data_IF_092780477521
#
_entry.id   IF_092780477521
#
_cell.length_a   1.000
_cell.length_b   1.000
_cell.length_c   1.000
_cell.angle_alpha   90.00
_cell.angle_beta   90.00
_cell.angle_gamma   90.00
#
_symmetry.space_group_name_H-M   'P 1'
#
loop_
_entity.id
_entity.type
_entity.pdbx_description
1 polymer ?
#
# COMPACT_ATOMS: atom_id res chain seq x y z
N UNK A 1 -7.47 -6.90 10.29
CA UNK A 1 -7.00 -5.65 11.06
C UNK A 1 -7.44 -6.20 12.44
N UNK A 2 -8.64 -5.85 12.44
CA UNK A 2 -9.33 -6.57 14.05
C UNK A 2 -8.36 -7.83 14.62
N UNK A 3 -8.45 -8.93 13.90
CA UNK A 3 -8.60 -10.04 14.45
C UNK A 3 -6.61 -10.41 14.48
N UNK A 4 -6.19 -9.19 14.35
CA UNK A 4 -4.55 -9.54 14.64
C UNK A 4 -4.69 -8.52 15.62
N UNK A 5 -5.71 -7.87 16.47
CA UNK A 5 -5.48 -6.73 17.51
C UNK A 5 -4.67 -5.56 17.08
N UNK A 6 -5.02 -5.33 15.56
CA UNK A 6 -4.40 -3.81 15.49
C UNK A 6 -5.27 -2.65 14.99
N UNK A 7 -6.81 -3.40 15.56
CA UNK A 7 -7.82 -2.64 14.72
C UNK A 7 -8.39 -2.52 16.52
N UNK A 8 -9.87 -1.66 16.20
CA UNK A 8 -10.79 -1.36 17.39
C UNK A 8 -11.75 -2.41 17.42
N UNK A 9 -11.99 -3.14 18.53
CA UNK A 9 -13.06 -4.32 18.53
C UNK A 9 -14.16 -4.30 17.59
N UNK A 10 -14.95 -2.71 17.61
CA UNK A 10 -16.29 -2.58 17.14
C UNK A 10 -15.82 -2.69 15.61
N UNK A 11 -14.68 -2.04 15.08
CA UNK A 11 -14.59 -2.34 13.55
C UNK A 11 -14.57 -3.37 12.73
N UNK A 12 -14.31 -5.06 13.52
CA UNK A 12 -14.39 -5.82 13.21
C UNK A 12 -15.71 -6.67 13.47
N UNK A 13 -16.63 -5.74 13.68
CA UNK A 13 -18.27 -6.77 13.49
C UNK A 13 -18.87 -6.73 12.17
N UNK A 14 -18.58 -7.89 12.29
CA UNK A 14 -19.37 -8.63 10.65
C UNK A 14 -20.89 -9.15 10.43
N UNK A 15 -21.12 -8.84 9.34
CA UNK A 15 -22.69 -9.23 9.33
C UNK A 15 -23.18 -10.82 9.06
N UNK A 16 -24.16 -11.62 9.05
CA UNK A 16 -24.63 -12.62 8.58
C UNK A 16 -23.69 -13.25 7.05
N UNK A 17 -23.74 -12.18 6.16
CA UNK A 17 -23.00 -12.71 5.05
C UNK A 17 -21.20 -12.16 5.18
N UNK A 18 -20.78 -11.66 6.32
CA UNK A 18 -19.34 -11.67 6.60
C UNK A 18 -18.62 -10.43 6.31
N UNK A 19 -19.89 -9.40 5.64
CA UNK A 19 -19.56 -7.95 5.62
C UNK A 19 -19.30 -6.96 7.19
N UNK A 20 -17.92 -6.39 6.99
CA UNK A 20 -17.38 -5.97 8.37
C UNK A 20 -18.21 -4.52 8.11
N UNK A 21 -19.48 -4.12 8.62
CA UNK A 21 -20.64 -2.93 8.11
C UNK A 21 -20.42 -1.77 9.30
N UNK A 22 -19.98 -2.15 10.61
CA UNK A 22 -19.16 -1.11 11.18
C UNK A 22 -18.28 -0.27 10.46
N UNK A 23 -17.41 -0.90 10.30
CA UNK A 23 -16.49 -0.10 9.63
C UNK A 23 -16.73 0.69 8.14
N UNK A 24 -17.73 -0.21 7.40
CA UNK A 24 -17.80 0.76 6.01
C UNK A 24 -19.25 2.00 6.98
N UNK A 25 -20.20 2.06 7.34
CA UNK A 25 -20.66 3.24 8.61
C UNK A 25 -19.59 3.99 8.66
N UNK A 26 -18.84 3.81 9.40
CA UNK A 26 -17.31 5.05 9.63
C UNK A 26 -17.06 4.90 8.71
N UNK A 27 -16.49 4.34 7.42
CA UNK A 27 -15.92 5.04 6.46
C UNK A 27 -16.78 5.78 5.62
N UNK A 28 -18.24 5.22 5.41
CA UNK A 28 -19.12 6.26 4.52
C UNK A 28 -19.63 7.69 5.62
N UNK A 29 -19.43 7.78 6.85
CA UNK A 29 -19.41 8.75 7.36
C UNK A 29 -18.65 10.13 6.94
N UNK A 30 -17.25 9.54 6.94
CA UNK A 30 -15.65 10.41 5.92
C UNK A 30 -16.30 10.79 4.78
N UNK A 31 -17.05 9.99 4.33
CA UNK A 31 -16.96 10.47 2.83
C UNK A 31 -18.34 11.41 2.68
N UNK A 32 -19.22 11.77 3.90
CA UNK A 32 -20.26 12.97 3.87
C UNK A 32 -19.32 14.31 3.93
N UNK A 33 -18.24 14.09 4.53
CA UNK A 33 -17.44 15.32 4.68
C UNK A 33 -16.97 15.74 3.32
N UNK A 34 -17.03 15.29 2.13
CA UNK A 34 -16.91 15.91 0.75
C UNK A 34 -17.98 16.28 0.40
N UNK A 35 -19.83 16.04 0.83
CA UNK A 35 -20.69 16.70 1.09
C UNK A 35 -20.95 18.15 0.95
N UNK A 36 -20.23 18.18 2.09
CA UNK A 36 -19.62 19.84 2.65
C UNK A 36 -19.49 21.13 1.48
N UNK A 37 -18.68 20.30 0.73
CA UNK A 37 -17.82 21.25 -0.82
C UNK A 37 -18.63 21.59 -1.61
N UNK A 38 -20.29 20.47 -1.80
CA UNK A 38 -20.92 21.52 -2.43
C UNK A 38 -21.67 22.86 -1.77
N UNK A 39 -21.58 22.84 -0.69
CA UNK A 39 -22.24 24.11 -0.10
C UNK A 39 -21.50 25.25 -0.03
N UNK A 40 -19.88 25.30 -0.20
CA UNK A 40 -19.22 26.73 -0.31
C UNK A 40 -18.65 26.94 -1.22
N UNK A 41 -18.64 28.09 -1.63
CA UNK A 41 -17.59 28.24 -2.74
C UNK A 41 -15.78 28.18 -2.64
N UNK A 42 -15.59 28.27 -1.66
CA UNK A 42 -14.18 27.46 -1.69
C UNK A 42 -13.87 26.46 -1.46
N UNK A 43 -15.07 25.12 -0.77
CA UNK A 43 -15.25 24.10 -1.29
C UNK A 43 -14.75 23.46 -2.48
N UNK A 44 -14.39 24.09 -3.26
CA UNK A 44 -13.57 23.71 -4.70
C UNK A 44 -11.95 23.51 -4.79
N UNK A 45 -11.56 24.62 -3.80
CA UNK A 45 -10.26 24.61 -3.31
C UNK A 45 -9.96 23.03 -2.52
N UNK A 46 -11.09 22.52 -1.87
CA UNK A 46 -10.60 21.98 -0.90
C UNK A 46 -10.44 20.18 -1.39
N UNK A 47 -12.01 20.42 -2.16
CA UNK A 47 -12.17 19.12 -2.92
C UNK A 47 -10.76 18.51 -3.59
N UNK A 48 -10.44 20.12 -4.22
CA UNK A 48 -8.85 19.34 -5.33
C UNK A 48 -8.16 18.89 -4.32
N UNK A 49 -7.29 19.71 -2.72
CA UNK A 49 -6.37 19.31 -1.86
C UNK A 49 -7.07 18.15 -1.43
N UNK A 50 -7.85 17.59 -1.28
CA UNK A 50 -8.34 16.15 -0.84
C UNK A 50 -8.21 15.06 -2.26
N UNK A 51 -8.47 15.23 -3.02
CA UNK A 51 -7.95 14.56 -4.18
C UNK A 51 -6.49 14.06 -4.69
N UNK A 52 -5.62 15.66 -4.69
CA UNK A 52 -4.05 15.67 -4.50
C UNK A 52 -3.59 14.94 -3.35
N UNK A 53 -3.82 14.66 -2.65
CA UNK A 53 -3.57 14.29 -0.94
C UNK A 53 -3.65 13.06 -1.16
N UNK A 54 -5.04 12.18 -2.02
CA UNK A 54 -5.18 11.22 -1.68
C UNK A 54 -4.44 10.57 -2.94
N UNK A 55 -4.01 10.76 -4.25
CA UNK A 55 -2.92 10.72 -5.06
C UNK A 55 -1.60 10.22 -4.36
N UNK A 56 -1.39 11.52 -3.81
CA UNK A 56 0.37 11.06 -2.89
C UNK A 56 0.08 10.33 -1.97
N UNK A 57 -0.55 10.08 -1.20
CA UNK A 57 -0.93 9.13 -0.70
C UNK A 57 -1.20 7.50 -1.09
N UNK A 58 -1.79 6.93 -2.10
CA UNK A 58 -1.80 5.84 -3.04
C UNK A 58 0.06 5.89 -3.78
N UNK A 59 0.30 6.98 -4.13
CA UNK A 59 2.09 6.33 -4.40
C UNK A 59 2.89 6.22 -3.21
N UNK A 60 2.63 6.57 -2.31
CA UNK A 60 3.43 6.05 -0.93
C UNK A 60 3.21 4.61 -0.25
N UNK A 61 1.45 4.76 -0.51
CA UNK A 61 1.17 3.09 -0.12
C UNK A 61 2.19 2.11 -1.25
N UNK A 62 1.64 2.66 -2.45
CA UNK A 62 1.98 1.46 -3.42
C UNK A 62 3.69 1.21 -3.35
N UNK A 63 4.87 1.96 -2.97
CA UNK A 63 5.72 2.30 -2.57
C UNK A 63 6.64 1.11 -1.25
N UNK A 64 5.38 1.30 0.12
CA UNK A 64 5.43 1.00 0.69
C UNK A 64 5.54 -0.86 0.66
N UNK A 65 4.39 -0.91 -0.55
CA UNK A 65 4.30 -2.25 -0.94
C UNK A 65 5.34 -2.82 -1.59
N UNK A 66 5.69 -2.24 -2.65
CA UNK A 66 7.24 -2.39 -3.08
C UNK A 66 8.79 -2.66 -2.41
N UNK A 67 8.38 -1.94 -1.51
CA UNK A 67 9.93 -2.23 -0.73
C UNK A 67 9.31 -3.24 0.36
N UNK A 68 8.24 -3.56 1.06
CA UNK A 68 8.20 -4.84 1.43
C UNK A 68 8.29 -6.21 0.58
N UNK A 69 7.69 -5.74 -0.60
CA UNK A 69 8.11 -7.19 -1.37
C UNK A 69 9.62 -7.70 -2.12
N UNK A 70 9.95 -6.45 -1.81
CA UNK A 70 11.49 -7.12 -2.19
C UNK A 70 12.44 -7.59 -0.66
N UNK A 71 11.53 -6.98 0.21
CA UNK A 71 12.22 -7.48 1.39
C UNK A 71 12.04 -8.95 1.67
N UNK A 72 10.99 -9.19 1.12
CA UNK A 72 9.94 -10.72 1.55
C UNK A 72 10.61 -11.32 0.70
N UNK A 73 11.24 -11.06 -0.47
CA UNK A 73 11.83 -12.30 -1.72
C UNK A 73 13.08 -12.50 -0.92
N UNK A 74 13.79 -10.48 -0.49
CA UNK A 74 15.18 -11.51 -0.01
C UNK A 74 15.33 -12.25 1.32
N UNK A 75 14.07 -11.78 2.13
CA UNK A 75 14.21 -13.14 3.67
C UNK A 75 14.11 -14.57 3.28
N UNK A 76 13.19 -14.81 1.95
CA UNK A 76 13.02 -15.98 1.27
C UNK A 76 14.07 -17.13 1.23
N UNK A 77 15.51 -15.84 0.13
CA UNK A 77 16.48 -16.37 0.04
C UNK A 77 17.40 -16.41 0.80
N UNK A 78 17.63 -15.43 1.88
CA UNK A 78 18.26 -15.48 3.04
C UNK A 78 18.30 -17.03 3.99
N UNK A 79 16.71 -17.88 4.07
CA UNK A 79 16.57 -18.57 4.98
C UNK A 79 16.53 -19.86 4.41
N UNK A 80 16.81 -19.99 3.11
CA UNK A 80 17.42 -21.52 2.00
C UNK A 80 15.73 -21.55 1.94
N UNK A 81 14.93 -20.94 1.34
CA UNK A 81 13.12 -21.62 1.44
C UNK A 81 13.18 -21.55 -0.02
N UNK A 82 13.14 -22.77 -0.56
CA UNK A 82 12.28 -22.58 -1.71
C UNK A 82 10.75 -22.03 -1.60
N UNK A 83 10.08 -20.68 -2.50
CA UNK A 83 8.91 -20.71 -2.33
C UNK A 83 8.18 -21.27 -3.02
N UNK A 84 7.33 -22.14 -2.23
CA UNK A 84 6.24 -22.75 -2.34
C UNK A 84 5.18 -21.92 -2.89
N UNK A 85 5.29 -20.63 -3.33
CA UNK A 85 4.40 -19.61 -3.87
C UNK A 85 3.54 -19.72 -4.91
N UNK A 86 2.57 -20.05 -5.18
CA UNK A 86 1.74 -20.82 -6.22
C UNK A 86 1.95 -19.84 -7.89
N UNK A 87 2.57 -18.43 -7.14
CA UNK A 87 2.91 -17.63 -8.42
C UNK A 87 3.80 -16.49 -7.78
N UNK A 88 4.66 -16.36 -8.79
CA UNK A 88 5.67 -15.21 -9.09
C UNK A 88 5.60 -14.15 -9.96
N UNK A 89 5.89 -13.38 -10.04
CA UNK A 89 5.66 -12.36 -10.88
C UNK A 89 7.33 -12.51 -12.13
N UNK A 90 6.34 -12.20 -13.36
CA UNK A 90 7.65 -12.46 -14.24
C UNK A 90 8.25 -11.77 -14.40
N UNK A 91 8.90 -10.45 -13.97
CA UNK A 91 9.75 -9.56 -13.88
C UNK A 91 10.45 -9.81 -12.28
N UNK A 92 10.31 -10.06 -11.59
CA UNK A 92 11.05 -10.24 -10.53
C UNK A 92 12.18 -10.44 -10.11
N UNK A 93 13.28 -9.30 -9.50
CA UNK A 93 12.65 -8.20 -8.74
C UNK A 93 12.63 -7.12 -9.76
N UNK A 94 13.14 -7.07 -10.98
CA UNK A 94 13.06 -5.79 -12.11
C UNK A 94 12.09 -5.07 -11.89
N UNK A 95 10.65 -5.39 -11.59
CA UNK A 95 10.00 -5.00 -12.29
C UNK A 95 9.31 -4.18 -10.98
N UNK A 96 9.74 -5.00 -9.36
CA UNK A 96 9.62 -3.71 -8.75
C UNK A 96 10.29 -2.62 -8.29
N UNK A 97 11.54 -3.17 -8.96
CA UNK A 97 12.87 -1.57 -8.87
C UNK A 97 11.88 -0.61 -10.01
N UNK A 98 11.37 -1.08 -10.74
CA UNK A 98 10.84 -0.45 -11.91
C UNK A 98 9.67 0.78 -11.51
N UNK A 99 8.87 -0.34 -10.46
CA UNK A 99 7.91 0.62 -9.96
C UNK A 99 8.40 1.22 -8.61
N UNK A 100 9.16 1.45 -8.05
CA UNK A 100 9.65 1.90 -6.92
C UNK A 100 10.41 3.52 -7.53
N UNK A 101 10.93 3.18 -8.57
CA UNK A 101 11.60 4.39 -9.49
C UNK A 101 10.26 5.31 -9.56
N UNK A 102 9.37 4.70 -10.91
CA UNK A 102 8.51 4.69 -11.60
C UNK A 102 7.30 6.05 -9.96
N UNK A 103 7.19 5.71 -9.07
CA UNK A 103 6.73 5.92 -7.98
C UNK A 103 7.44 7.13 -7.51
N UNK A 104 8.87 7.12 -7.27
CA UNK A 104 9.57 8.23 -6.67
C UNK A 104 9.71 9.45 -7.79
N UNK A 105 9.58 9.11 -8.87
CA UNK A 105 9.45 9.62 -9.94
C UNK A 105 8.16 10.61 -9.97
N UNK A 106 7.08 10.07 -9.82
CA UNK A 106 5.52 10.15 -9.67
C UNK A 106 5.32 11.35 -8.11
N UNK A 107 5.80 11.21 -7.40
CA UNK A 107 5.44 11.88 -6.70
C UNK A 107 6.47 12.84 -6.25
N UNK A 108 7.82 13.16 -7.11
CA UNK A 108 8.50 14.32 -6.87
C UNK A 108 8.24 15.02 -7.93
N UNK A 109 7.23 14.80 -9.19
CA UNK A 109 6.67 15.67 -10.19
C UNK A 109 5.32 15.91 -9.84
N UNK A 110 4.91 15.68 -8.93
CA UNK A 110 3.06 15.31 -8.83
C UNK A 110 3.31 17.03 -8.68
N UNK A 111 3.50 18.02 -7.62
CA UNK A 111 3.47 19.31 -7.76
C UNK A 111 4.58 20.57 -8.63
N UNK A 112 4.82 19.48 -9.98
CA UNK A 112 5.26 20.52 -11.17
C UNK A 112 4.44 21.48 -11.89
N UNK A 113 3.39 21.41 -12.12
CA UNK A 113 2.21 22.33 -12.05
C UNK A 113 2.98 24.00 -11.13
N UNK A 114 3.37 23.75 -10.36
CA UNK A 114 3.71 25.33 -9.11
C UNK A 114 4.79 25.71 -9.55
N UNK A 115 5.41 25.33 -10.46
CA UNK A 115 6.51 25.77 -10.50
C UNK A 115 6.63 26.21 -12.19
N UNK A 116 5.61 26.02 -12.64
CA UNK A 116 5.71 26.69 -14.01
C UNK A 116 5.01 28.08 -14.07
N UNK A 117 4.61 28.65 -13.50
CA UNK A 117 3.66 29.76 -13.38
C UNK A 117 4.50 30.71 -11.94
N UNK A 118 3.79 31.57 -12.04
CA UNK A 118 3.77 32.58 -10.40
C UNK A 118 3.75 31.31 -9.29
N UNK A 119 4.48 30.77 -8.73
CA UNK A 119 4.45 29.92 -7.78
C UNK A 119 4.62 30.21 -6.60
N UNK A 120 2.91 29.43 -6.33
CA UNK A 120 1.98 29.23 -5.60
C UNK A 120 1.98 27.96 -4.26
N UNK A 121 2.44 28.93 -3.38
CA UNK A 121 2.59 28.21 -2.01
C UNK A 121 1.70 27.46 -1.38
N UNK A 122 0.38 27.72 -1.61
CA UNK A 122 -0.95 26.53 -0.85
C UNK A 122 -0.85 25.27 -2.22
N UNK A 123 -0.17 25.54 -3.40
CA UNK A 123 -0.70 24.57 -4.03
C UNK A 123 0.71 23.66 -3.95
N UNK A 124 2.17 24.31 -3.62
CA UNK A 124 2.99 23.56 -3.39
C UNK A 124 3.30 22.86 -1.75
N UNK A 125 2.20 23.43 -0.60
CA UNK A 125 2.11 22.77 0.71
C UNK A 125 1.36 22.06 0.25
N UNK A 126 0.35 21.68 -0.47
CA UNK A 126 -0.79 20.56 -1.02
C UNK A 126 -0.56 19.39 -1.43
N UNK A 127 0.61 19.98 -2.34
CA UNK A 127 1.39 18.70 -2.93
C UNK A 127 2.48 17.92 -2.32
N UNK A 128 2.43 18.60 -1.34
CA UNK A 128 4.45 17.83 -0.59
C UNK A 128 3.80 17.82 0.85
N UNK A 129 3.12 18.25 1.54
CA UNK A 129 2.81 18.13 3.16
C UNK A 129 2.53 16.35 3.49
N UNK A 130 2.20 15.87 2.04
CA UNK A 130 1.88 14.93 3.18
C UNK A 130 3.16 13.64 3.38
N UNK A 131 4.28 14.10 2.72
CA UNK A 131 5.48 13.79 2.50
C UNK A 131 6.38 13.12 3.99
N UNK A 132 6.36 15.16 4.74
CA UNK A 132 6.86 15.07 5.75
C UNK A 132 5.82 14.79 6.96
N UNK A 133 4.87 14.87 6.74
CA UNK A 133 3.89 14.14 7.63
C UNK A 133 3.91 12.70 7.90
N UNK A 134 3.99 11.68 6.93
CA UNK A 134 4.32 10.27 6.50
C UNK A 134 5.48 10.34 7.60
N UNK A 135 6.25 10.90 7.00
CA UNK A 135 7.81 10.55 7.58
C UNK A 135 7.89 11.06 8.92
N UNK A 136 7.37 12.20 9.43
CA UNK A 136 7.25 12.18 11.17
C UNK A 136 6.72 11.30 11.64
N UNK A 137 5.09 10.77 11.48
CA UNK A 137 4.58 9.50 11.83
C UNK A 137 5.47 8.13 11.97
N UNK A 138 6.19 7.78 10.56
CA UNK A 138 6.93 6.23 11.07
C UNK A 138 7.94 6.70 11.75
N UNK A 139 9.00 8.08 11.87
CA UNK A 139 9.55 8.19 13.05
C UNK A 139 8.96 7.96 14.34
N UNK A 140 8.58 9.10 14.64
CA UNK A 140 7.60 8.76 16.03
C UNK A 140 7.04 7.27 16.09
N UNK A 141 6.67 6.80 15.38
CA UNK A 141 6.09 5.86 15.69
C UNK A 141 6.74 4.59 16.18
N UNK A 142 8.16 4.48 15.01
CA UNK A 142 9.64 4.05 15.41
C UNK A 142 10.30 4.09 16.66
N UNK A 143 10.19 5.33 17.41
CA UNK A 143 10.50 5.71 18.23
C UNK A 143 9.63 5.10 19.60
N UNK A 144 8.68 5.45 19.79
CA UNK A 144 7.59 5.29 20.90
C UNK A 144 7.53 3.81 20.82
N UNK A 145 7.68 3.27 19.97
CA UNK A 145 7.45 1.64 19.78
C UNK A 145 8.61 0.81 19.90
N UNK A 146 9.83 1.62 19.99
CA UNK A 146 11.11 1.06 19.84
C UNK A 146 11.13 -0.37 19.11
N UNK A 147 10.96 0.12 17.45
CA UNK A 147 10.78 -0.88 16.88
C UNK A 147 12.42 -1.24 16.41
N UNK A 148 13.05 -2.50 16.46
CA UNK A 148 14.07 -2.50 15.49
C UNK A 148 13.84 -3.71 14.46
N UNK A 149 14.68 -2.59 13.45
CA UNK A 149 14.74 -3.82 12.39
C UNK A 149 14.97 -4.57 12.02
N UNK A 150 14.04 -5.55 11.88
CA UNK A 150 14.17 -7.05 11.37
C UNK A 150 15.11 -7.59 10.54
N UNK A 151 16.11 -8.79 11.21
CA UNK A 151 16.91 -8.98 10.21
C UNK A 151 16.31 -10.20 9.44
N UNK A 152 16.49 -10.31 8.12
CA UNK A 152 15.91 -10.88 6.64
C UNK A 152 16.01 -12.65 7.03
N UNK A 153 17.16 -13.21 7.82
CA UNK A 153 17.03 -14.63 8.48
C UNK A 153 15.80 -14.84 9.93
N UNK A 154 15.74 -13.53 10.41
CA UNK A 154 14.61 -13.57 11.50
C UNK A 154 13.26 -12.95 11.04
N UNK A 155 12.94 -12.76 9.73
CA UNK A 155 11.85 -12.25 9.35
C UNK A 155 10.47 -13.71 9.01
N UNK A 156 9.51 -13.46 10.10
CA UNK A 156 8.18 -14.10 10.07
C UNK A 156 7.53 -14.05 8.13
N UNK A 157 7.68 -15.14 7.84
CA UNK A 157 7.57 -15.51 6.39
C UNK A 157 6.07 -16.22 6.29
N UNK A 158 6.24 -16.45 7.01
CA UNK A 158 4.30 -18.00 7.63
C UNK A 158 3.45 -17.16 7.85
N UNK A 159 3.38 -16.24 8.99
CA UNK A 159 2.18 -15.91 9.65
C UNK A 159 1.38 -15.48 9.14
N UNK A 160 0.50 -15.66 8.79
CA UNK A 160 -0.43 -15.05 8.07
C UNK A 160 -0.77 -15.97 6.63
N UNK A 161 0.20 -16.62 6.25
CA UNK A 161 0.28 -17.29 4.55
C UNK A 161 -0.75 -18.22 4.58
N UNK A 162 -1.01 -18.30 3.59
CA UNK A 162 -2.72 -19.24 3.17
C UNK A 162 -1.24 -20.99 2.73
N UNK A 163 -1.85 -21.30 3.60
CA UNK A 163 -1.29 -23.15 3.74
C UNK A 163 -1.54 -23.66 1.99
N UNK A 164 -1.15 -23.86 1.25
CA UNK A 164 -1.46 -24.43 -0.29
C UNK A 164 -0.81 -25.50 -0.26
N UNK A 165 -1.86 -26.59 0.01
CA UNK A 165 -1.57 -27.89 -0.05
C UNK A 165 -0.30 -28.60 -1.64
N UNK A 166 0.28 -29.63 -1.11
CA UNK A 166 1.07 -30.03 -2.49
C UNK A 166 0.50 -29.80 -3.50
N UNK A 167 -0.63 -30.85 -3.53
CA UNK A 167 -1.71 -30.69 -4.72
C UNK A 167 -2.13 -29.06 -5.69
N UNK A 168 -2.52 -28.64 -5.04
CA UNK A 168 -2.74 -27.25 -5.11
C UNK A 168 -1.51 -26.31 -6.20
N UNK A 169 -0.48 -26.34 -5.41
CA UNK A 169 0.70 -25.70 -5.59
C UNK A 169 1.45 -26.79 -7.53
N UNK A 170 1.04 -27.89 -7.56
CA UNK A 170 0.95 -29.19 -8.91
C UNK A 170 0.20 -28.80 -9.35
N UNK A 171 -0.99 -28.52 -9.35
CA UNK A 171 -1.71 -27.94 -10.29
C UNK A 171 -1.82 -26.89 -10.77
N UNK A 172 -1.52 -25.76 -10.22
CA UNK A 172 -0.71 -24.34 -10.57
C UNK A 172 0.35 -24.16 -11.42
N UNK A 173 1.20 -24.99 -11.28
CA UNK A 173 2.37 -25.39 -12.12
C UNK A 173 2.23 -25.87 -13.60
N UNK A 174 1.04 -26.75 -13.54
CA UNK A 174 0.67 -27.56 -14.83
C UNK A 174 -0.30 -26.54 -15.75
N UNK A 175 -0.95 -25.70 -15.25
CA UNK A 175 -1.52 -24.82 -15.74
C UNK A 175 -1.27 -23.84 -16.27
N UNK A 176 0.28 -22.74 -15.45
CA UNK A 176 1.38 -22.08 -15.87
C UNK A 176 1.90 -22.53 -16.89
N UNK A 177 2.63 -23.45 -16.83
CA UNK A 177 3.26 -23.99 -18.37
C UNK A 177 2.53 -24.53 -19.37
N UNK A 178 1.45 -24.86 -19.29
CA UNK A 178 -0.05 -25.15 -20.00
C UNK A 178 -0.31 -23.92 -20.98
N UNK A 179 -0.21 -22.49 -20.36
CA UNK A 179 -0.33 -20.92 -20.90
C UNK A 179 0.87 -20.36 -21.68
N UNK A 180 1.91 -20.94 -20.76
CA UNK A 180 2.99 -20.37 -21.64
C UNK A 180 3.31 -21.11 -22.56
N UNK A 181 2.61 -22.39 -22.66
CA UNK A 181 2.82 -23.34 -24.15
C UNK A 181 1.84 -22.81 -25.25
N UNK A 182 0.94 -22.01 -24.45
CA UNK A 182 -0.47 -22.05 -25.50
C UNK A 182 0.05 -20.48 -26.44
N UNK A 183 1.10 -19.61 -25.65
CA UNK A 183 1.43 -18.03 -26.47
C UNK A 183 2.38 -18.47 -27.17
N UNK A 184 3.14 -18.86 -27.59
CA UNK A 184 4.09 -19.43 -27.74
C UNK A 184 3.87 -20.59 -29.49
#
# INVERSE_FOLDING_TARGET
MERIGKAHRPLGLTNKAGVPWVALLFSNGFSCIALISAVSSNAGKLYEALITLSGVAAFIVWSAIGITHIRFGQALVAQGKNPSTPFTAAFYPYGTYFSLGANAFFISFHGYPTFLNQFNEETFVVNYILLPIFVSFVVFWKWYKKTKWVKLEEMDIWSGGRDYGEEELNVNKRTMVARVRNVV
#
